data_IF_645938223712
#
_entry.id   IF_645938223712
#
_cell.length_a   1.000
_cell.length_b   1.000
_cell.length_c   1.000
_cell.angle_alpha   90.00
_cell.angle_beta   90.00
_cell.angle_gamma   90.00
#
_symmetry.space_group_name_H-M   'P 1'
#
loop_
_entity.id
_entity.type
_entity.pdbx_description
1 polymer ?
#
# COMPACT_ATOMS: atom_id res chain seq x y z
N UNK A 1 -12.18 17.83 1.45
CA UNK A 1 -10.81 17.42 0.40
C UNK A 1 -9.87 17.80 0.48
N UNK A 2 -8.79 17.36 0.82
CA UNK A 2 -7.45 18.20 0.80
C UNK A 2 -7.13 19.09 -0.36
N UNK A 3 -7.17 20.87 -0.51
CA UNK A 3 -6.71 21.20 -1.58
C UNK A 3 -5.97 22.26 -1.56
N UNK A 4 -5.07 22.64 -1.96
CA UNK A 4 -3.98 23.87 -1.99
C UNK A 4 -2.83 23.19 -1.48
N UNK A 5 -2.55 23.96 -0.46
CA UNK A 5 -0.98 23.82 0.27
C UNK A 5 -1.27 22.73 0.85
N UNK A 6 -2.66 21.89 1.58
CA UNK A 6 -2.84 20.91 2.08
C UNK A 6 -2.59 19.56 1.53
N UNK A 7 -2.85 19.55 0.15
CA UNK A 7 -2.90 18.64 -0.85
C UNK A 7 -1.22 18.25 -1.02
N UNK A 8 -0.88 19.07 -1.38
CA UNK A 8 0.65 19.15 -1.61
C UNK A 8 1.52 18.82 -0.39
N UNK A 9 0.92 19.30 1.00
CA UNK A 9 2.01 18.67 2.19
C UNK A 9 1.03 17.16 2.50
N UNK A 10 0.35 16.38 2.37
CA UNK A 10 0.24 15.12 2.22
C UNK A 10 0.97 14.94 1.07
N UNK A 11 0.74 15.28 0.16
CA UNK A 11 1.44 14.47 -0.69
C UNK A 11 3.17 14.27 -0.93
N UNK A 12 3.73 14.87 -0.35
CA UNK A 12 5.29 15.36 0.59
C UNK A 12 5.53 13.92 1.19
N UNK A 13 4.29 14.12 2.11
CA UNK A 13 4.27 13.60 3.44
C UNK A 13 4.13 11.66 2.74
N UNK A 14 3.54 11.39 2.06
CA UNK A 14 3.52 10.33 1.59
C UNK A 14 4.46 9.91 0.46
N UNK A 15 5.24 10.72 -0.34
CA UNK A 15 6.24 10.90 -1.14
C UNK A 15 7.78 10.34 0.01
N UNK A 16 7.48 11.00 1.17
CA UNK A 16 8.88 10.98 2.28
C UNK A 16 8.76 9.19 2.91
N UNK A 17 7.24 8.53 2.26
CA UNK A 17 7.32 6.83 2.95
C UNK A 17 6.43 7.09 4.47
N UNK A 18 6.06 8.10 4.36
CA UNK A 18 5.12 8.28 5.89
C UNK A 18 6.10 9.03 7.01
N UNK A 19 7.78 9.57 6.92
CA UNK A 19 8.52 9.45 7.66
C UNK A 19 8.64 11.47 8.04
N UNK A 20 9.00 11.15 9.25
CA UNK A 20 8.89 12.58 9.74
C UNK A 20 7.27 12.99 10.19
N UNK A 21 7.10 14.50 11.35
CA UNK A 21 5.94 14.63 11.09
C UNK A 21 4.55 14.60 10.15
N UNK A 22 3.53 13.83 10.94
CA UNK A 22 1.90 13.94 9.22
C UNK A 22 1.93 15.55 9.57
N UNK A 23 1.57 16.12 8.17
CA UNK A 23 0.41 17.44 8.46
C UNK A 23 -0.98 17.32 8.91
N UNK A 24 -0.88 18.51 10.02
CA UNK A 24 -2.88 17.80 10.67
C UNK A 24 -3.51 17.87 9.44
N UNK A 25 -3.62 17.76 7.92
CA UNK A 25 -4.30 18.35 7.21
C UNK A 25 -4.74 15.85 7.29
N UNK A 26 -3.61 15.29 6.87
CA UNK A 26 -3.70 13.86 6.56
C UNK A 26 -4.98 13.43 7.73
N UNK A 27 -5.10 14.12 8.76
CA UNK A 27 -6.24 13.10 9.78
C UNK A 27 -6.89 12.70 8.86
N UNK A 28 -7.29 13.65 8.15
CA UNK A 28 -8.86 12.94 7.48
C UNK A 28 -8.79 11.63 6.56
N UNK A 29 -7.37 11.32 6.37
CA UNK A 29 -7.10 10.33 5.28
C UNK A 29 -7.51 8.99 6.19
N UNK A 30 -5.94 9.23 7.33
CA UNK A 30 -5.95 8.04 8.41
C UNK A 30 -6.75 7.39 8.44
N UNK A 31 -8.43 7.89 8.67
CA UNK A 31 -9.37 7.24 9.29
C UNK A 31 -9.26 5.69 8.60
N UNK A 32 -9.25 5.91 7.40
CA UNK A 32 -9.23 4.94 6.34
C UNK A 32 -8.22 4.67 5.70
N UNK A 33 -7.12 5.00 5.62
CA UNK A 33 -6.05 4.27 5.09
C UNK A 33 -4.93 4.23 6.37
N UNK A 34 -5.27 4.49 8.03
CA UNK A 34 -4.11 3.96 8.61
C UNK A 34 -3.01 5.61 8.62
N UNK A 35 -2.81 5.71 9.78
CA UNK A 35 -1.45 6.85 10.24
C UNK A 35 -0.66 6.90 9.29
N UNK A 36 0.45 5.61 8.50
CA UNK A 36 1.38 5.48 7.91
C UNK A 36 0.75 4.88 6.35
N UNK A 37 -0.57 4.91 6.14
CA UNK A 37 -0.88 3.95 4.88
C UNK A 37 -0.86 2.80 4.77
N UNK A 38 -0.57 2.17 6.13
CA UNK A 38 -0.60 0.78 6.44
C UNK A 38 -2.43 0.17 5.88
N UNK A 39 -3.65 0.71 5.54
CA UNK A 39 -4.52 0.62 5.55
C UNK A 39 -5.07 0.24 7.20
N UNK A 40 -6.56 0.41 6.62
CA UNK A 40 -7.37 -0.08 7.90
C UNK A 40 -8.51 -1.24 7.40
N UNK A 41 -8.41 -2.39 8.07
CA UNK A 41 -9.30 -3.55 7.77
C UNK A 41 -10.91 -2.77 7.95
N UNK A 42 -11.73 -3.15 6.72
CA UNK A 42 -12.79 -2.87 6.32
C UNK A 42 -13.00 -1.53 6.16
N UNK A 43 -12.40 -0.80 6.19
CA UNK A 43 -12.25 0.87 6.29
C UNK A 43 -11.89 1.66 4.77
N UNK A 44 -10.56 1.31 4.47
CA UNK A 44 -9.79 1.29 3.71
C UNK A 44 -8.24 0.71 2.91
N UNK A 45 -7.99 0.81 1.59
CA UNK A 45 -7.25 -0.30 0.74
C UNK A 45 -5.43 0.40 1.90
N UNK A 46 -4.07 -0.46 1.61
CA UNK A 46 -3.37 0.40 2.15
C UNK A 46 -2.78 1.26 0.92
N UNK A 47 -2.22 2.38 1.22
CA UNK A 47 -1.56 3.16 0.49
C UNK A 47 -0.07 3.61 0.28
N UNK A 48 0.45 2.62 1.36
CA UNK A 48 2.09 3.13 1.88
C UNK A 48 2.74 2.22 1.07
N UNK A 49 2.45 1.94 -0.32
CA UNK A 49 3.07 0.97 -1.21
C UNK A 49 2.24 -0.33 -2.14
N UNK A 50 3.44 -0.91 -2.98
CA UNK A 50 2.48 -2.64 -3.02
C UNK A 50 1.58 -3.18 -1.74
N UNK A 51 0.36 -4.31 -2.20
CA UNK A 51 0.07 -4.67 -1.82
C UNK A 51 0.28 -5.88 -2.17
N UNK A 52 1.62 -6.88 -1.84
CA UNK A 52 1.80 -7.62 -2.48
C UNK A 52 1.43 -9.48 -2.31
N UNK A 53 0.96 -9.54 -0.83
CA UNK A 53 0.18 -10.43 -0.73
C UNK A 53 -1.37 -10.71 -1.35
N UNK A 54 -1.94 -9.54 -1.29
CA UNK A 54 -3.24 -9.68 -1.95
C UNK A 54 -2.94 -9.65 -3.30
N UNK A 55 -2.19 -8.78 -4.07
CA UNK A 55 -1.84 -9.34 -5.24
C UNK A 55 -1.78 -10.83 -6.05
N UNK A 56 -1.05 -11.07 -5.09
CA UNK A 56 -0.26 -12.50 -5.05
C UNK A 56 -1.44 -13.41 -4.87
N UNK A 57 -2.37 -13.64 -3.84
CA UNK A 57 -3.65 -13.87 -3.73
C UNK A 57 -4.57 -13.77 -4.27
N UNK A 58 -5.10 -12.57 -5.24
CA UNK A 58 -6.00 -12.56 -5.84
C UNK A 58 -5.76 -12.06 -7.42
N UNK A 59 -4.21 -12.17 -7.67
CA UNK A 59 -3.97 -11.94 -9.04
C UNK A 59 -4.03 -10.46 -9.66
N UNK A 60 -3.72 -9.81 -10.80
CA UNK A 60 -3.85 -8.98 -10.72
C UNK A 60 -3.82 -8.08 -12.47
N UNK A 61 -4.56 -7.37 -12.86
CA UNK A 61 -4.74 -7.04 -13.75
C UNK A 61 -3.33 -5.42 -14.41
N UNK A 62 -2.26 -5.64 -14.48
CA UNK A 62 -1.28 -4.63 -15.30
C UNK A 62 -1.44 -4.66 -16.82
N UNK A 63 -0.21 -3.05 -16.67
CA UNK A 63 -0.07 -3.20 -18.20
C UNK A 63 0.30 -3.99 -19.22
N UNK A 64 1.25 -4.73 -18.87
CA UNK A 64 1.87 -6.34 -19.51
C UNK A 64 0.82 -7.40 -19.38
N UNK A 65 -0.27 -7.40 -18.88
CA UNK A 65 -1.19 -8.80 -19.03
C UNK A 65 -1.62 -8.88 -17.63
N UNK A 66 -2.40 -9.89 -17.65
CA UNK A 66 -3.03 -10.16 -16.53
C UNK A 66 -2.25 -11.04 -15.54
N UNK A 67 -1.59 -10.34 -13.61
CA UNK A 67 -0.50 -11.77 -13.40
C UNK A 67 -2.10 -12.50 -12.77
N UNK A 68 -1.64 -13.96 -12.59
CA UNK A 68 -3.14 -15.13 -12.15
C UNK A 68 -2.62 -15.05 -10.37
N UNK A 69 -3.68 -15.45 -9.63
CA UNK A 69 -3.95 -15.53 -8.59
C UNK A 69 -2.95 -16.69 -8.00
N UNK A 70 -2.12 -17.00 -6.75
CA UNK A 70 -1.41 -17.71 -7.06
C UNK A 70 -2.00 -19.15 -5.60
N UNK A 71 -3.38 -19.16 -5.01
CA UNK A 71 -3.54 -20.26 -4.07
C UNK A 71 -3.32 -20.96 -4.34
N UNK A 72 -3.23 -21.66 -5.33
CA UNK A 72 -3.21 -22.98 -5.82
C UNK A 72 -1.70 -23.56 -6.36
N UNK A 73 -1.09 -22.20 -6.55
CA UNK A 73 0.29 -22.52 -6.59
C UNK A 73 1.37 -22.76 -5.65
N UNK A 74 1.20 -21.97 -4.69
CA UNK A 74 2.13 -21.58 -3.73
C UNK A 74 1.63 -21.98 -1.82
N UNK A 75 2.78 -22.33 -1.42
CA UNK A 75 2.04 -22.38 0.73
C UNK A 75 2.01 -21.05 0.77
N UNK A 76 1.12 -20.75 2.19
CA UNK A 76 0.68 -19.71 3.16
C UNK A 76 2.78 -19.29 3.25
N UNK A 77 3.74 -20.29 3.35
CA UNK A 77 4.59 -19.65 3.82
C UNK A 77 5.74 -19.06 2.47
N UNK A 78 5.41 -20.17 1.18
CA UNK A 78 5.73 -19.90 0.44
C UNK A 78 5.74 -18.14 -0.20
N UNK A 79 4.46 -17.58 0.17
CA UNK A 79 3.29 -15.96 -0.41
C UNK A 79 4.38 -15.25 0.61
N UNK A 80 4.40 -15.80 1.87
CA UNK A 80 4.93 -14.48 2.55
C UNK A 80 6.34 -14.23 2.42
N UNK A 81 6.88 -15.75 2.18
CA UNK A 81 8.41 -15.18 1.81
C UNK A 81 8.68 -14.75 0.61
N UNK A 82 8.39 -15.08 -0.71
CA UNK A 82 8.13 -13.87 -1.47
C UNK A 82 7.81 -12.64 -1.33
N UNK A 83 6.53 -12.05 -0.63
CA UNK A 83 6.16 -10.58 -0.16
C UNK A 83 7.49 -10.51 0.26
N UNK A 84 8.34 -10.79 1.12
CA UNK A 84 9.51 -10.38 1.77
C UNK A 84 10.47 -9.95 1.19
N UNK A 85 10.70 -11.01 0.42
CA UNK A 85 11.50 -11.20 -1.11
C UNK A 85 11.72 -9.53 -1.78
N UNK A 86 10.13 -9.58 -2.92
CA UNK A 86 9.93 -8.87 -3.17
C UNK A 86 10.19 -7.52 -2.70
N UNK A 87 9.77 -7.07 -1.38
CA UNK A 87 9.23 -5.88 -0.60
C UNK A 87 11.07 -5.20 -0.49
N UNK A 88 12.06 -6.33 -0.19
CA UNK A 88 13.35 -6.33 -0.46
C UNK A 88 14.21 -5.38 -1.55
N UNK A 89 13.74 -5.49 -2.29
CA UNK A 89 14.26 -5.38 -3.63
C UNK A 89 13.49 -4.16 -4.39
N UNK A 90 12.17 -3.85 -4.04
CA UNK A 90 11.78 -3.11 -4.40
C UNK A 90 11.65 -1.32 -3.57
N UNK A 91 13.35 -1.35 -3.57
CA UNK A 91 13.86 0.19 -2.87
C UNK A 91 13.27 1.39 -3.70
#
# INVERSE_FOLDING_TARGET
MAMGKDAKDIAKYIASGYKGKAPASYVACSGCHGTKGEGVPYAGPKIDGYDIANIIASGKKGFIGKMPAFKTLITPIQEKALTVYLQSIIK
#
